data_IF_603071810074
#
_entry.id   IF_603071810074
#
_cell.length_a   1.000
_cell.length_b   1.000
_cell.length_c   1.000
_cell.angle_alpha   90.00
_cell.angle_beta   90.00
_cell.angle_gamma   90.00
#
_symmetry.space_group_name_H-M   'P 1'
#
loop_
_entity.id
_entity.type
_entity.pdbx_description
1 polymer ?
#
# COMPACT_ATOMS: atom_id res chain seq x y z
N UNK A 1 -33.18 -25.86 0.91
CA UNK A 1 -31.58 -25.37 0.23
C UNK A 1 -30.99 -24.65 0.27
N UNK A 2 -31.21 -23.67 1.44
CA UNK A 2 -29.71 -23.06 2.10
C UNK A 2 -28.69 -23.63 2.50
N UNK A 3 -28.91 -24.96 2.84
CA UNK A 3 -28.26 -25.86 3.52
C UNK A 3 -27.80 -26.76 2.66
N UNK A 4 -27.87 -26.75 1.70
CA UNK A 4 -27.37 -27.52 0.38
C UNK A 4 -26.75 -26.81 -0.38
N UNK A 5 -26.24 -25.78 -0.29
CA UNK A 5 -25.54 -24.19 -0.70
C UNK A 5 -24.23 -24.22 0.38
N UNK A 6 -24.51 -24.27 0.90
CA UNK A 6 -23.16 -24.35 3.09
C UNK A 6 -22.19 -25.73 2.03
N UNK A 7 -23.09 -26.51 1.92
CA UNK A 7 -22.29 -27.67 1.70
C UNK A 7 -22.05 -28.41 0.62
N UNK A 8 -22.82 -27.12 -0.59
CA UNK A 8 -22.14 -27.32 -1.75
C UNK A 8 -20.18 -26.46 -1.50
N UNK A 9 -20.88 -25.15 -0.95
CA UNK A 9 -19.07 -24.55 -0.27
C UNK A 9 -18.47 -24.62 0.52
N UNK A 10 -18.48 -25.95 0.87
CA UNK A 10 -17.37 -26.65 2.18
C UNK A 10 -16.08 -26.05 2.45
N UNK A 11 -15.29 -26.03 1.37
CA UNK A 11 -14.43 -25.63 1.16
C UNK A 11 -13.93 -24.13 0.56
N UNK A 12 -14.59 -23.55 0.37
CA UNK A 12 -14.43 -22.11 0.19
C UNK A 12 -15.17 -21.59 1.72
N UNK A 13 -15.50 -22.02 2.44
CA UNK A 13 -15.81 -21.56 3.79
C UNK A 13 -14.70 -22.26 4.62
N UNK A 14 -13.87 -23.45 4.95
CA UNK A 14 -12.84 -23.87 5.12
C UNK A 14 -11.39 -22.71 4.86
N UNK A 15 -11.66 -22.43 3.45
CA UNK A 15 -10.47 -21.54 3.00
C UNK A 15 -10.83 -20.21 3.50
N UNK A 16 -11.86 -19.66 3.54
CA UNK A 16 -12.23 -18.45 4.46
C UNK A 16 -12.04 -18.54 5.75
N UNK A 17 -12.36 -19.58 6.50
CA UNK A 17 -12.38 -19.62 8.05
C UNK A 17 -10.42 -19.21 7.92
N UNK A 18 -9.52 -20.23 7.60
CA UNK A 18 -8.53 -19.93 7.72
C UNK A 18 -7.68 -18.74 7.96
N UNK A 19 -7.88 -18.42 6.24
CA UNK A 19 -7.27 -17.23 6.04
C UNK A 19 -7.45 -15.94 6.69
N UNK A 20 -9.08 -16.17 7.45
CA UNK A 20 -9.50 -14.84 8.16
C UNK A 20 -9.00 -15.34 9.70
N UNK A 21 -8.62 -16.54 10.20
CA UNK A 21 -8.12 -16.65 11.59
C UNK A 21 -6.45 -16.37 11.29
N UNK A 22 -5.73 -16.28 10.16
CA UNK A 22 -4.75 -16.02 9.63
C UNK A 22 -4.51 -13.99 9.89
N UNK A 23 -5.41 -13.81 9.30
CA UNK A 23 -5.44 -12.27 9.30
C UNK A 23 -6.30 -11.75 10.40
N UNK A 24 -6.18 -12.72 11.38
CA UNK A 24 -7.00 -12.52 12.71
C UNK A 24 -5.63 -11.67 13.76
N UNK A 25 -4.51 -13.00 13.31
CA UNK A 25 -3.33 -13.15 14.07
C UNK A 25 -2.27 -11.91 13.80
N UNK A 26 -2.33 -11.84 12.04
CA UNK A 26 -1.48 -10.42 11.76
C UNK A 26 -2.25 -9.26 12.54
N UNK A 27 -3.35 -9.14 12.72
CA UNK A 27 -4.08 -7.98 13.12
C UNK A 27 -3.91 -8.12 14.76
N UNK A 28 -3.22 -9.03 15.29
CA UNK A 28 -3.24 -9.21 16.72
C UNK A 28 -4.68 -8.59 17.33
N UNK A 29 -5.63 -9.72 16.79
CA UNK A 29 -7.43 -9.16 17.76
C UNK A 29 -7.65 -10.37 17.51
N UNK A 30 -8.23 -10.86 18.53
CA UNK A 30 -9.33 -11.92 18.77
C UNK A 30 -10.24 -11.58 19.63
N UNK A 31 -11.61 -11.16 19.45
CA UNK A 31 -12.67 -10.79 19.77
C UNK A 31 -12.59 -9.56 20.69
N UNK A 32 -11.97 -8.40 19.81
CA UNK A 32 -11.34 -7.18 20.49
C UNK A 32 -10.25 -7.13 21.47
N UNK A 33 -10.16 -8.22 22.19
CA UNK A 33 -8.89 -8.56 22.90
C UNK A 33 -7.44 -8.75 21.66
N UNK A 34 -6.33 -7.85 21.96
CA UNK A 34 -5.44 -8.42 21.20
C UNK A 34 -3.94 -9.10 22.83
N UNK A 35 -3.24 -10.10 21.87
CA UNK A 35 -2.83 -11.61 22.73
C UNK A 35 -1.31 -11.07 22.82
N UNK A 36 -0.99 -11.39 24.01
CA UNK A 36 0.39 -10.54 24.16
C UNK A 36 1.38 -12.01 23.69
N UNK A 37 1.95 -12.49 22.86
CA UNK A 37 2.71 -13.56 22.36
C UNK A 37 4.17 -12.93 23.16
N UNK A 38 4.77 -11.95 22.17
CA UNK A 38 6.38 -11.97 22.50
C UNK A 38 6.67 -10.68 23.62
N UNK A 39 5.73 -10.03 24.16
CA UNK A 39 6.34 -9.10 24.85
C UNK A 39 5.75 -7.72 24.49
N UNK A 40 4.95 -7.10 24.40
CA UNK A 40 5.37 -5.61 24.06
C UNK A 40 6.69 -5.03 23.46
N UNK A 41 6.92 -4.57 22.29
CA UNK A 41 7.46 -3.82 22.01
C UNK A 41 8.19 -2.19 22.59
N UNK A 42 6.79 -1.99 23.05
CA UNK A 42 6.88 -0.37 24.11
C UNK A 42 7.12 -0.48 25.00
N UNK A 43 7.77 -0.10 25.82
CA UNK A 43 8.46 -0.21 27.28
C UNK A 43 7.55 1.37 27.76
N UNK A 44 7.10 1.31 29.32
CA UNK A 44 6.43 2.24 29.78
C UNK A 44 7.66 3.02 30.74
N UNK A 45 8.34 2.14 31.46
CA UNK A 45 9.63 1.89 32.31
C UNK A 45 10.59 3.14 31.53
N UNK A 46 10.84 2.93 30.81
CA UNK A 46 12.04 3.85 30.13
C UNK A 46 11.58 5.68 30.31
N UNK A 47 10.14 5.81 30.05
CA UNK A 47 9.41 7.24 30.39
C UNK A 47 10.00 7.70 31.55
N UNK A 48 9.63 6.86 32.79
CA UNK A 48 10.06 7.33 33.73
C UNK A 48 11.70 7.65 34.61
N UNK A 49 12.76 6.23 33.70
CA UNK A 49 13.61 6.38 33.66
C UNK A 49 14.36 7.75 32.88
N UNK A 50 14.31 7.98 32.23
CA UNK A 50 14.52 9.28 31.10
C UNK A 50 14.26 10.07 31.85
N UNK A 51 13.40 10.49 32.81
CA UNK A 51 12.70 11.55 33.72
C UNK A 51 11.68 12.74 32.86
N UNK A 52 11.08 12.03 32.25
CA UNK A 52 9.93 12.24 30.90
C UNK A 52 9.03 12.62 31.91
N UNK A 53 8.41 11.31 32.72
CA UNK A 53 7.17 11.39 33.40
C UNK A 53 7.38 11.19 34.73
N UNK A 54 6.97 12.68 35.38
CA UNK A 54 6.54 12.17 37.12
C UNK A 54 5.95 11.74 37.67
N UNK A 55 5.82 10.77 38.75
CA UNK A 55 4.52 10.83 40.01
C UNK A 55 3.43 11.82 39.59
N UNK A 56 3.66 12.79 39.70
CA UNK A 56 2.67 14.28 39.61
C UNK A 56 2.13 14.45 37.87
N UNK A 57 2.76 13.83 37.57
CA UNK A 57 2.36 14.17 36.06
C UNK A 57 0.96 12.77 35.40
N UNK A 58 1.66 11.82 36.36
CA UNK A 58 0.38 10.53 36.65
C UNK A 58 -0.94 10.83 37.15
N UNK A 59 -0.19 11.27 38.05
CA UNK A 59 -1.73 12.13 38.59
C UNK A 59 -2.72 13.45 38.27
N UNK A 60 -1.77 14.03 37.54
CA UNK A 60 -2.38 15.48 36.79
C UNK A 60 -3.15 15.25 35.74
N UNK A 61 -2.66 14.03 35.07
CA UNK A 61 -3.42 13.87 33.64
C UNK A 61 -3.88 12.20 33.53
N UNK A 62 -5.22 12.24 33.03
CA UNK A 62 -5.95 11.19 32.32
C UNK A 62 -5.35 10.62 30.94
N UNK A 63 -4.53 11.04 30.57
CA UNK A 63 -4.00 10.79 29.23
C UNK A 63 -2.51 10.91 29.09
N UNK A 64 -1.64 10.18 28.85
CA UNK A 64 -0.49 10.48 28.88
C UNK A 64 0.44 10.10 27.17
N UNK A 65 0.69 10.84 26.18
CA UNK A 65 1.78 10.49 25.14
C UNK A 65 3.08 9.68 25.71
N UNK A 66 3.20 8.63 25.09
CA UNK A 66 5.00 8.13 24.89
C UNK A 66 5.42 8.70 23.79
N UNK A 67 6.72 9.35 23.66
CA UNK A 67 7.53 9.83 22.84
C UNK A 67 8.59 8.43 22.47
N UNK A 68 8.78 8.45 21.50
CA UNK A 68 9.26 7.39 20.30
C UNK A 68 10.81 7.97 20.15
N UNK A 69 11.21 8.77 20.69
CA UNK A 69 12.55 9.79 20.60
C UNK A 69 13.10 8.91 21.56
N UNK A 70 12.89 8.82 22.82
CA UNK A 70 13.31 8.56 23.91
C UNK A 70 13.94 6.67 23.99
N UNK A 71 15.65 7.08 23.84
CA UNK A 71 16.00 5.43 24.10
C UNK A 71 15.30 4.91 24.72
N UNK A 72 14.67 3.37 24.56
CA UNK A 72 14.43 2.49 25.11
C UNK A 72 12.66 2.20 25.43
N UNK A 73 12.12 3.53 24.59
CA UNK A 73 10.53 3.64 25.00
C UNK A 73 10.20 2.54 23.75
N UNK A 74 10.36 2.85 22.34
CA UNK A 74 10.26 1.81 21.62
C UNK A 74 11.72 0.89 20.89
N UNK A 75 11.61 -0.38 21.28
CA UNK A 75 12.88 -1.19 20.99
C UNK A 75 12.39 -2.51 19.62
N UNK A 76 11.93 -1.86 19.06
CA UNK A 76 12.10 -1.97 17.73
C UNK A 76 10.90 -2.42 17.21
N UNK A 77 10.44 -2.98 16.17
CA UNK A 77 8.90 -3.79 15.48
C UNK A 77 8.46 -4.67 16.20
N UNK A 78 7.36 -5.17 16.21
CA UNK A 78 7.18 -6.19 17.40
C UNK A 78 6.81 -7.15 16.02
N UNK A 79 7.64 -8.55 16.72
CA UNK A 79 8.21 -9.92 15.67
C UNK A 79 7.33 -10.25 14.69
N UNK A 80 5.72 -10.06 15.40
CA UNK A 80 4.97 -10.97 14.41
C UNK A 80 3.08 -10.36 14.22
N UNK A 81 2.94 -9.64 13.51
CA UNK A 81 1.65 -8.78 13.27
C UNK A 81 1.77 -7.56 14.35
N UNK A 82 0.60 -6.63 14.81
CA UNK A 82 0.62 -5.68 15.06
C UNK A 82 1.00 -5.80 16.93
N UNK A 83 1.42 -5.05 17.48
CA UNK A 83 1.99 -4.66 18.71
C UNK A 83 0.88 -4.36 19.45
N UNK A 84 0.23 -5.18 20.54
CA UNK A 84 -0.85 -5.37 21.70
C UNK A 84 -0.73 -4.31 22.48
N UNK A 85 0.20 -3.29 22.45
CA UNK A 85 -0.08 -1.91 23.21
C UNK A 85 -1.21 -1.24 22.51
N UNK A 86 -1.14 -1.52 20.81
CA UNK A 86 -2.59 -0.64 20.17
C UNK A 86 -3.53 -0.78 20.25
N UNK A 87 -4.14 -1.84 21.05
CA UNK A 87 -5.16 -2.30 21.67
C UNK A 87 -5.77 -1.55 23.00
N UNK A 88 -5.26 -1.42 24.06
CA UNK A 88 -5.12 -0.17 24.91
C UNK A 88 -4.94 1.24 24.61
N UNK A 89 -4.37 1.43 23.48
CA UNK A 89 -3.85 3.16 23.35
C UNK A 89 -5.66 3.61 23.11
N UNK A 90 -5.33 4.91 22.85
CA UNK A 90 -6.32 6.26 22.64
C UNK A 90 -6.56 6.65 21.31
N UNK A 91 -5.44 6.40 21.20
CA UNK A 91 -4.90 6.95 19.67
C UNK A 91 -4.93 5.52 18.42
N UNK A 92 -5.22 4.37 18.99
CA UNK A 92 -4.90 3.27 18.12
C UNK A 92 -6.09 3.75 16.81
N UNK A 93 -7.02 4.14 16.24
CA UNK A 93 -7.40 4.60 15.07
C UNK A 93 -6.60 4.84 14.37
N UNK A 94 -5.73 6.00 14.96
CA UNK A 94 -4.98 7.27 14.25
C UNK A 94 -3.86 6.39 13.71
N UNK A 95 -3.30 5.05 14.02
CA UNK A 95 -2.30 4.31 13.87
C UNK A 95 -2.80 2.79 12.72
N UNK A 96 -4.04 2.37 13.39
CA UNK A 96 -4.94 1.40 12.58
C UNK A 96 -5.41 1.92 11.14
N UNK A 97 -5.87 3.18 11.32
CA UNK A 97 -6.59 3.57 9.68
C UNK A 97 -5.54 3.79 8.69
N UNK A 98 -4.78 4.41 8.96
CA UNK A 98 -3.80 4.82 7.81
C UNK A 98 -2.75 3.31 7.45
N UNK A 99 -2.80 2.55 8.40
CA UNK A 99 -1.75 1.06 8.41
C UNK A 99 -3.12 0.21 6.77
N UNK A 100 -4.16 0.07 7.51
CA UNK A 100 -5.34 -0.83 6.98
C UNK A 100 -5.65 0.06 5.33
N UNK A 101 -5.56 1.77 5.22
CA UNK A 101 -5.98 1.61 3.73
C UNK A 101 -4.44 1.77 3.24
N UNK A 102 -3.25 1.47 3.22
CA UNK A 102 -1.89 1.32 2.76
C UNK A 102 -1.69 0.04 2.33
N UNK A 103 -2.35 -1.02 3.30
CA UNK A 103 -1.88 -2.02 3.04
C UNK A 103 -3.23 -2.56 1.78
N UNK A 104 -4.44 -2.20 1.97
CA UNK A 104 -5.76 -2.09 1.11
C UNK A 104 -4.72 -1.66 0.28
N UNK A 105 -4.34 -0.69 -0.34
CA UNK A 105 -3.85 -0.26 -1.84
C UNK A 105 -2.90 -1.00 -2.22
N UNK A 106 -2.05 -1.71 -1.55
CA UNK A 106 -1.06 -2.17 -1.57
C UNK A 106 -1.74 -3.59 -2.74
N UNK A 107 -2.03 -4.54 -1.57
CA UNK A 107 -3.03 -5.98 -2.07
C UNK A 107 -3.71 -5.60 -3.16
N UNK A 108 -4.51 -4.63 -3.75
CA UNK A 108 -5.06 -3.97 -4.38
C UNK A 108 -4.70 -3.67 -5.65
N UNK A 109 -3.67 -3.42 -5.93
CA UNK A 109 -2.73 -2.86 -7.45
C UNK A 109 -1.89 -4.34 -7.19
N UNK A 110 -1.20 -5.08 -6.68
CA UNK A 110 -0.46 -6.77 -7.01
C UNK A 110 -1.39 -7.14 -7.41
N UNK A 111 -2.49 -7.31 -6.93
CA UNK A 111 -3.99 -8.23 -7.58
C UNK A 111 -4.20 -7.91 -8.63
N UNK A 112 -4.60 -6.27 -9.20
CA UNK A 112 -4.51 -5.99 -10.60
C UNK A 112 -3.56 -6.39 -11.42
N UNK A 113 -2.16 -6.16 -11.31
CA UNK A 113 -1.23 -6.52 -11.60
C UNK A 113 -1.13 -7.88 -11.67
N UNK A 114 -1.36 -8.94 -10.90
CA UNK A 114 -1.88 -10.49 -11.18
C UNK A 114 -2.87 -10.62 -12.61
N UNK A 115 -3.69 -9.77 -12.10
CA UNK A 115 -4.97 -10.08 -13.77
C UNK A 115 -4.27 -9.55 -14.95
N UNK A 116 -3.89 -8.60 -15.39
CA UNK A 116 -2.48 -8.48 -16.45
C UNK A 116 -1.73 -9.14 -17.19
N UNK A 117 -1.28 -9.62 -16.05
CA UNK A 117 -0.31 -10.92 -16.20
C UNK A 117 -0.81 -11.97 -16.80
N UNK A 118 -2.01 -12.18 -16.49
CA UNK A 118 -3.14 -13.14 -17.22
C UNK A 118 -3.51 -13.15 -18.28
N UNK A 119 -3.72 -11.69 -19.11
CA UNK A 119 -4.59 -11.48 -20.00
C UNK A 119 -2.86 -11.64 -20.79
N UNK A 120 -1.59 -11.25 -20.30
CA UNK A 120 -0.18 -11.47 -21.47
C UNK A 120 -0.51 -13.40 -21.75
N UNK A 121 -0.33 -14.34 -20.75
CA UNK A 121 -0.73 -15.36 -21.11
C UNK A 121 -2.09 -16.10 -22.30
N UNK A 122 -2.89 -15.16 -21.79
CA UNK A 122 -4.03 -15.13 -23.13
C UNK A 122 -3.44 -15.23 -24.39
N UNK A 123 -3.01 -13.73 -24.33
CA UNK A 123 -2.17 -13.42 -26.04
C UNK A 123 -1.42 -14.48 -26.28
N UNK A 124 -0.62 -14.68 -25.40
CA UNK A 124 0.43 -15.81 -26.26
C UNK A 124 -0.02 -16.93 -26.65
N UNK A 125 -1.01 -17.81 -25.69
CA UNK A 125 -1.91 -19.02 -26.21
C UNK A 125 -2.46 -18.73 -27.11
N UNK A 126 -3.72 -17.27 -27.06
CA UNK A 126 -4.03 -17.44 -28.64
C UNK A 126 -3.08 -17.04 -30.24
N UNK A 127 -1.83 -17.24 -29.81
CA UNK A 127 -1.16 -16.39 -30.82
C UNK A 127 -1.23 -14.81 -31.17
N UNK A 128 -1.64 -14.16 -30.63
CA UNK A 128 -1.95 -12.44 -31.19
C UNK A 128 -1.29 -11.73 -30.47
N UNK A 129 0.29 -11.67 -31.62
CA UNK A 129 1.40 -11.01 -30.99
C UNK A 129 1.14 -9.00 -31.08
N UNK A 130 0.51 -8.89 -31.61
CA UNK A 130 -0.28 -7.31 -31.83
C UNK A 130 -0.69 -7.00 -30.57
N UNK A 131 -1.54 -7.72 -30.44
CA UNK A 131 -2.11 -7.28 -29.01
C UNK A 131 -1.65 -7.46 -27.60
N UNK A 132 -0.12 -7.95 -27.68
CA UNK A 132 0.60 -7.93 -26.64
C UNK A 132 0.76 -6.29 -26.94
N UNK A 133 1.31 -5.87 -27.84
CA UNK A 133 2.10 -4.61 -28.03
C UNK A 133 1.52 -3.75 -27.97
N UNK A 134 -0.09 -3.50 -28.56
CA UNK A 134 -1.35 -2.33 -28.26
C UNK A 134 -2.01 -2.76 -27.03
N UNK A 135 -1.91 -3.42 -26.29
CA UNK A 135 -3.10 -3.61 -24.97
C UNK A 135 -2.55 -4.10 -23.84
N UNK A 136 -1.26 -4.90 -23.55
CA UNK A 136 -0.52 -5.62 -22.25
C UNK A 136 0.27 -4.54 -22.05
N UNK A 137 1.48 -3.95 -22.96
CA UNK A 137 2.36 -3.05 -23.10
C UNK A 137 2.34 -1.96 -22.50
N UNK A 138 1.26 -1.18 -22.54
CA UNK A 138 0.71 0.38 -22.68
C UNK A 138 -0.12 0.06 -21.17
N UNK A 139 -0.94 -1.09 -21.19
CA UNK A 139 -1.48 -0.96 -19.86
C UNK A 139 -1.14 -1.78 -18.97
N UNK A 140 0.42 -2.33 -18.98
CA UNK A 140 1.13 -2.70 -17.64
C UNK A 140 2.21 -1.11 -17.32
N UNK A 141 2.53 -0.73 -18.61
CA UNK A 141 3.42 0.54 -18.08
C UNK A 141 2.65 1.68 -17.32
N UNK A 142 1.23 1.85 -17.50
CA UNK A 142 0.40 2.95 -17.40
C UNK A 142 -0.40 2.74 -15.71
N UNK A 143 -0.57 1.22 -15.31
CA UNK A 143 -0.46 0.72 -13.91
C UNK A 143 0.71 0.73 -13.12
N UNK A 144 1.82 0.65 -13.88
CA UNK A 144 3.31 0.60 -12.73
C UNK A 144 3.82 2.20 -12.22
N UNK A 145 3.74 2.84 -13.65
CA UNK A 145 3.83 4.37 -13.54
C UNK A 145 3.32 5.58 -12.82
N UNK A 146 1.90 4.74 -12.34
CA UNK A 146 0.89 5.92 -11.38
C UNK A 146 1.03 4.98 -10.40
N UNK A 147 0.17 4.13 -10.42
CA UNK A 147 0.18 3.46 -9.17
C UNK A 147 1.06 2.57 -8.36
N UNK A 148 1.56 1.51 -9.42
CA UNK A 148 2.93 0.82 -9.03
C UNK A 148 4.32 1.85 -8.01
N UNK A 149 4.59 2.91 -9.01
CA UNK A 149 5.27 4.56 -8.30
C UNK A 149 4.74 4.84 -6.11
N UNK A 150 2.93 4.67 -6.75
CA UNK A 150 2.31 4.80 -5.64
C UNK A 150 2.43 3.91 -4.23
N UNK A 151 2.71 2.80 -4.55
CA UNK A 151 3.11 1.35 -3.85
C UNK A 151 4.60 1.88 -3.25
N UNK A 152 5.52 2.01 -4.27
CA UNK A 152 6.95 2.17 -3.92
C UNK A 152 7.16 3.25 -2.61
N UNK A 153 6.42 4.18 -2.98
CA UNK A 153 6.28 5.51 -2.12
C UNK A 153 5.96 4.86 -0.82
N UNK A 154 4.68 4.27 -0.95
CA UNK A 154 4.51 3.87 0.86
C UNK A 154 5.51 3.17 1.33
N UNK A 155 6.53 1.84 0.33
CA UNK A 155 7.51 1.38 1.10
C UNK A 155 8.89 2.36 1.53
N UNK A 156 9.04 3.01 0.32
CA UNK A 156 9.95 4.15 0.78
C UNK A 156 10.23 5.09 2.16
N UNK A 157 8.43 5.65 2.36
CA UNK A 157 8.20 6.12 3.26
C UNK A 157 8.25 5.20 5.00
N UNK A 158 8.06 4.21 5.02
CA UNK A 158 7.96 3.15 5.59
C UNK A 158 9.62 2.88 6.65
N UNK A 159 10.80 2.98 5.47
CA UNK A 159 12.13 2.71 5.64
C UNK A 159 13.26 4.05 5.56
N UNK A 160 12.34 5.04 5.36
CA UNK A 160 13.62 6.07 5.30
C UNK A 160 12.93 7.22 6.32
N UNK A 161 11.50 7.25 6.93
CA UNK A 161 11.13 7.96 8.17
C UNK A 161 11.14 7.35 9.62
N UNK A 162 11.76 7.88 10.18
CA UNK A 162 12.08 7.59 11.58
C UNK A 162 11.13 8.98 12.66
N UNK A 163 11.21 8.15 14.11
CA UNK A 163 10.50 9.34 15.00
C UNK A 163 10.99 10.77 14.90
N UNK A 164 12.47 10.45 14.68
CA UNK A 164 12.94 11.99 14.90
C UNK A 164 13.08 12.78 13.79
N UNK A 165 12.98 12.59 12.77
CA UNK A 165 12.03 13.30 11.34
C UNK A 165 10.71 13.58 11.65
N UNK A 166 10.07 12.85 12.46
CA UNK A 166 8.73 12.67 11.89
C UNK A 166 7.73 14.05 11.66
N UNK A 167 8.20 15.18 12.10
CA UNK A 167 8.03 16.90 11.55
C UNK A 167 7.77 17.11 10.51
N UNK A 168 8.89 16.69 9.35
CA UNK A 168 8.98 17.15 7.96
C UNK A 168 8.81 15.67 7.43
N UNK A 169 8.21 14.68 7.67
CA UNK A 169 7.30 13.39 7.05
C UNK A 169 6.23 13.83 6.12
N UNK A 170 6.80 13.99 4.99
CA UNK A 170 5.36 14.49 4.08
C UNK A 170 4.61 13.57 4.13
N UNK A 171 3.02 13.91 3.56
CA UNK A 171 2.30 13.46 2.71
C UNK A 171 2.30 12.77 1.45
N UNK A 172 1.79 11.39 1.49
CA UNK A 172 2.07 10.63 0.21
C UNK A 172 1.04 11.09 -0.92
N UNK A 173 -0.65 11.58 0.05
CA UNK A 173 -1.53 11.74 -1.35
C UNK A 173 -1.22 12.78 -1.63
N UNK A 174 -0.52 13.94 -1.13
CA UNK A 174 -0.46 15.36 -1.39
C UNK A 174 0.14 15.31 -2.54
N UNK A 175 1.99 14.67 -1.98
CA UNK A 175 2.98 14.45 -3.35
C UNK A 175 2.48 13.88 -4.35
N UNK A 176 1.13 12.55 -4.22
CA UNK A 176 0.67 12.13 -5.38
C UNK A 176 -0.37 13.29 -6.26
N UNK A 177 -1.18 13.57 -5.68
CA UNK A 177 -2.08 14.97 -6.05
C UNK A 177 -0.84 15.93 -7.16
N UNK A 178 0.04 16.32 -6.71
CA UNK A 178 0.91 17.21 -7.08
C UNK A 178 1.46 16.84 -8.11
N UNK A 179 1.77 15.60 -7.93
CA UNK A 179 2.53 14.63 -9.33
C UNK A 179 1.09 15.25 -10.60
N UNK A 180 0.10 14.91 -10.33
CA UNK A 180 -0.71 14.89 -11.72
C UNK A 180 -1.00 16.66 -11.84
N UNK A 181 -1.30 17.65 -11.10
CA UNK A 181 -1.20 18.80 -11.17
C UNK A 181 -0.13 19.80 -11.60
N UNK A 182 1.21 18.95 -11.80
CA UNK A 182 2.25 19.06 -11.55
C UNK A 182 2.90 20.43 -10.84
N UNK A 183 2.55 20.46 -9.94
CA UNK A 183 2.47 21.82 -8.76
C UNK A 183 3.84 21.65 -7.69
N UNK A 184 4.75 22.33 -8.21
CA UNK A 184 6.17 21.92 -7.10
C UNK A 184 6.52 23.40 -6.28
N UNK A 185 5.65 23.22 -5.39
CA UNK A 185 5.62 24.73 -4.55
C UNK A 185 6.76 24.72 -4.16
N UNK A 186 7.08 25.77 -3.37
CA UNK A 186 8.57 25.88 -2.61
C UNK A 186 8.23 25.19 -1.10
N UNK A 187 6.61 24.89 -0.75
CA UNK A 187 6.77 23.91 0.39
C UNK A 187 7.03 22.64 -0.06
N UNK A 188 7.11 22.43 -1.11
CA UNK A 188 7.32 20.75 -1.13
C UNK A 188 8.88 20.14 -0.59
N UNK A 189 8.83 19.29 -0.04
CA UNK A 189 9.64 18.51 1.05
C UNK A 189 9.90 17.32 -0.28
N UNK A 190 10.94 16.67 -1.08
CA UNK A 190 11.21 15.79 -1.42
C UNK A 190 11.55 14.67 -0.97
N UNK A 191 10.95 13.43 -1.15
CA UNK A 191 10.76 12.51 -0.31
C UNK A 191 12.50 11.87 -0.41
N UNK A 192 12.84 11.98 -1.45
CA UNK A 192 14.52 11.48 -2.33
C UNK A 192 15.00 12.94 -3.79
N UNK A 193 16.21 12.66 -3.57
CA UNK A 193 16.64 13.41 -4.62
C UNK A 193 16.28 13.31 -6.31
N UNK A 194 15.62 14.22 -6.94
CA UNK A 194 15.21 14.09 -7.93
C UNK A 194 13.89 13.57 -7.89
N UNK A 195 13.35 13.35 -7.37
CA UNK A 195 11.57 12.96 -7.49
C UNK A 195 10.80 14.05 -8.39
N UNK A 196 11.26 14.97 -8.34
CA UNK A 196 10.40 15.99 -9.67
C UNK A 196 10.46 15.12 -10.88
N UNK A 197 11.64 14.98 -11.03
CA UNK A 197 11.96 14.64 -12.47
C UNK A 197 11.30 13.28 -12.84
N UNK A 198 11.32 12.21 -11.98
CA UNK A 198 10.93 10.90 -11.98
C UNK A 198 9.45 11.18 -12.16
N UNK A 199 8.69 11.43 -11.15
CA UNK A 199 6.83 11.85 -11.18
C UNK A 199 6.83 13.09 -12.33
N UNK A 200 7.74 13.97 -12.90
CA UNK A 200 7.50 14.41 -14.42
C UNK A 200 7.19 13.29 -15.24
N UNK A 201 8.48 12.73 -15.26
CA UNK A 201 8.77 11.25 -16.35
C UNK A 201 7.63 10.50 -16.60
N UNK A 202 7.21 9.79 -15.26
CA UNK A 202 6.24 8.75 -14.81
C UNK A 202 4.96 9.25 -15.69
N UNK A 203 4.45 10.97 -15.32
CA UNK A 203 3.37 11.39 -15.65
C UNK A 203 2.95 11.40 -17.15
N UNK A 204 4.20 12.01 -17.78
CA UNK A 204 4.25 11.94 -19.10
C UNK A 204 4.23 10.68 -20.08
N UNK A 205 4.54 10.08 -19.45
CA UNK A 205 4.73 8.49 -19.80
C UNK A 205 3.63 7.60 -19.89
N UNK A 206 2.84 7.66 -18.97
CA UNK A 206 1.48 7.57 -18.50
C UNK A 206 0.45 7.73 -19.55
N UNK A 207 0.58 9.27 -20.06
CA UNK A 207 -0.40 10.63 -20.74
C UNK A 207 0.02 9.71 -22.31
N UNK A 208 1.42 9.54 -22.62
CA UNK A 208 1.73 8.89 -23.64
C UNK A 208 1.29 7.48 -24.11
N UNK A 209 0.84 6.70 -23.04
CA UNK A 209 0.18 5.16 -23.22
C UNK A 209 -1.37 5.86 -23.91
N UNK A 210 -1.78 6.44 -23.16
CA UNK A 210 -3.42 6.66 -23.66
C UNK A 210 -3.58 6.52 -25.20
N UNK A 211 -3.30 7.85 -25.92
CA UNK A 211 -3.46 7.56 -27.53
C UNK A 211 -2.60 6.05 -27.82
N UNK A 212 -1.76 5.70 -27.24
CA UNK A 212 -1.07 4.16 -28.25
C UNK A 212 -2.36 3.47 -27.64
N UNK A 213 -2.63 2.87 -26.71
CA UNK A 213 -4.04 1.99 -26.82
C UNK A 213 -5.20 2.25 -27.28
N UNK A 214 -5.52 3.82 -27.78
CA UNK A 214 -6.33 4.30 -28.33
C UNK A 214 -6.46 4.05 -30.25
N UNK A 215 -5.65 4.16 -30.38
CA UNK A 215 -5.33 4.78 -31.58
C UNK A 215 -4.43 3.48 -32.65
N UNK A 216 -3.82 2.84 -31.97
CA UNK A 216 -2.67 1.77 -32.21
C UNK A 216 -3.41 0.74 -32.82
N UNK A 217 -4.41 0.15 -31.94
CA UNK A 217 -5.20 -1.09 -32.37
C UNK A 217 -6.25 -0.60 -33.85
N UNK A 218 -6.88 0.14 -33.69
CA UNK A 218 -7.95 0.31 -35.08
C UNK A 218 -7.37 0.57 -36.09
N UNK A 219 -5.82 1.07 -35.93
CA UNK A 219 -4.86 1.42 -36.85
C UNK A 219 -4.13 0.32 -37.70
N UNK A 220 -3.64 -0.55 -37.09
CA UNK A 220 -3.40 -2.06 -36.95
C UNK A 220 -4.78 -3.08 -37.83
N UNK A 221 -5.72 -2.99 -37.37
CA UNK A 221 -6.54 -3.21 -37.63
C UNK A 221 -6.81 -3.07 -39.24
N UNK A 222 -6.83 -1.45 -39.18
CA UNK A 222 -6.95 -1.60 -40.96
C UNK A 222 -6.51 -1.70 -41.78
N UNK A 223 -4.87 -1.32 -41.32
CA UNK A 223 -3.85 -2.19 -42.20
C UNK A 223 -4.00 -3.32 -42.93
N UNK A 224 -4.45 -4.45 -41.45
CA UNK A 224 -4.56 -5.73 -41.67
C UNK A 224 -5.53 -6.05 -42.88
N UNK A 225 -6.82 -5.44 -42.70
CA UNK A 225 -8.02 -5.59 -43.86
C UNK A 225 -7.67 -5.03 -45.34
N UNK A 226 -6.78 -3.96 -45.31
CA UNK A 226 -6.44 -3.77 -46.63
C UNK A 226 -5.27 -4.38 -47.38
N UNK A 227 -4.66 -5.01 -46.52
CA UNK A 227 -3.59 -5.87 -46.63
C UNK A 227 -4.45 -6.97 -47.52
N UNK A 228 -5.43 -7.79 -46.53
CA UNK A 228 -6.31 -8.84 -47.20
C UNK A 228 -7.19 -8.72 -48.03
N UNK A 229 -7.74 -7.46 -48.66
CA UNK A 229 -8.21 -7.17 -49.83
C UNK A 229 -6.98 -6.66 -51.05
N UNK A 230 -6.39 -6.57 -51.13
CA UNK A 230 -5.15 -6.29 -52.30
C UNK A 230 -4.59 -8.10 -52.34
N UNK A 231 -4.98 -8.99 -51.52
CA UNK A 231 -4.26 -10.41 -51.88
C UNK A 231 -5.49 -11.38 -53.01
#
# INVERSE_FOLDING_TARGET
>A
QIWTMFFGGRYIILLMGIFSMYTGLIYNDCFSKSINIFGSSWSVNAMFNASQWTKEDLEAHQVLQMNPVVPGVFNGPYPFGIDPIWNLAANKLNFLNPYKMKMSVIVGITHMVSGIILSLFNHIYFQKPWNIICDFVPEMIFILALLGYLVVLIFFKWIAYQAKESQHAPSILINFINMFLFTYDEKFVPMYNGQKEVQMFLVVLALLCVPWMLLIKPFVLRFQNKCMQHR
#
